data_IF_213243089820
#
_entry.id   IF_213243089820
#
_cell.length_a   1.000
_cell.length_b   1.000
_cell.length_c   1.000
_cell.angle_alpha   90.00
_cell.angle_beta   90.00
_cell.angle_gamma   90.00
#
_symmetry.space_group_name_H-M   'P 1'
#
loop_
_entity.id
_entity.type
_entity.pdbx_description
1 polymer ?
#
# COMPACT_ATOMS: atom_id res chain seq x y z
N UNK A 1 -12.44 -30.41 -54.67
CA UNK A 1 -13.65 -30.11 -53.57
C UNK A 1 -13.12 -30.35 -52.39
N UNK A 2 -12.59 -31.35 -51.42
CA UNK A 2 -12.03 -30.94 -50.28
C UNK A 2 -11.08 -29.48 -50.02
N UNK A 3 -10.01 -29.36 -50.65
CA UNK A 3 -8.87 -28.61 -50.66
C UNK A 3 -9.90 -26.73 -50.98
N UNK A 4 -10.99 -27.02 -52.02
CA UNK A 4 -11.72 -25.40 -52.49
C UNK A 4 -12.59 -24.96 -51.04
N UNK A 5 -12.85 -26.20 -50.39
CA UNK A 5 -13.86 -25.34 -48.93
C UNK A 5 -12.84 -25.27 -47.95
N UNK A 6 -11.81 -25.84 -47.39
CA UNK A 6 -11.33 -25.47 -46.13
C UNK A 6 -9.90 -24.07 -46.32
N UNK A 7 -10.06 -23.50 -47.30
CA UNK A 7 -9.35 -22.18 -47.38
C UNK A 7 -10.27 -21.09 -46.64
N UNK A 8 -11.32 -21.22 -47.54
CA UNK A 8 -12.42 -19.92 -46.74
C UNK A 8 -12.94 -20.41 -45.19
N UNK A 9 -13.10 -21.61 -44.45
CA UNK A 9 -13.36 -22.34 -43.56
C UNK A 9 -12.14 -21.64 -42.48
N UNK A 10 -10.97 -21.85 -43.17
CA UNK A 10 -10.02 -21.63 -41.70
C UNK A 10 -9.65 -19.33 -42.18
N UNK A 11 -10.30 -18.85 -42.84
CA UNK A 11 -10.06 -17.82 -42.77
C UNK A 11 -11.10 -17.10 -42.01
N UNK A 12 -12.20 -17.62 -42.06
CA UNK A 12 -13.44 -17.31 -40.95
C UNK A 12 -13.26 -17.68 -39.87
N UNK A 13 -12.52 -19.00 -39.65
CA UNK A 13 -12.20 -19.19 -38.50
C UNK A 13 -11.31 -17.82 -37.57
N UNK A 14 -9.93 -17.53 -38.64
CA UNK A 14 -9.13 -17.01 -38.30
C UNK A 14 -9.72 -15.31 -37.87
N UNK A 15 -10.99 -14.98 -38.42
CA UNK A 15 -11.56 -13.83 -38.51
C UNK A 15 -12.54 -13.69 -37.01
N UNK A 16 -12.83 -14.69 -36.95
CA UNK A 16 -13.97 -15.22 -35.53
C UNK A 16 -12.92 -15.28 -34.05
N UNK A 17 -11.86 -15.90 -34.62
CA UNK A 17 -10.48 -15.47 -33.61
C UNK A 17 -9.97 -14.91 -33.24
N UNK A 18 -9.62 -13.66 -34.05
CA UNK A 18 -9.45 -12.27 -33.72
C UNK A 18 -10.55 -11.05 -33.25
N UNK A 19 -11.50 -12.00 -34.23
CA UNK A 19 -13.46 -11.14 -33.11
C UNK A 19 -13.44 -11.11 -31.77
N UNK A 20 -12.78 -12.64 -30.98
CA UNK A 20 -13.07 -12.99 -30.26
C UNK A 20 -11.71 -12.10 -29.25
N UNK A 21 -10.92 -12.78 -29.73
CA UNK A 21 -9.32 -11.67 -28.99
C UNK A 21 -9.82 -10.39 -28.68
N UNK A 22 -10.53 -9.44 -29.36
CA UNK A 22 -10.47 -8.27 -29.57
C UNK A 22 -11.77 -8.18 -28.29
N UNK A 23 -12.86 -8.84 -28.26
CA UNK A 23 -13.94 -8.76 -27.65
C UNK A 23 -13.26 -9.14 -25.84
N UNK A 24 -12.50 -10.20 -25.65
CA UNK A 24 -11.87 -10.68 -24.88
C UNK A 24 -11.04 -9.47 -24.28
N UNK A 25 -10.03 -8.91 -24.96
CA UNK A 25 -8.90 -7.72 -24.43
C UNK A 25 -9.24 -6.46 -24.36
N UNK A 26 -10.78 -6.67 -24.76
CA UNK A 26 -11.55 -5.16 -24.37
C UNK A 26 -11.99 -5.75 -22.90
N UNK A 27 -12.57 -6.66 -22.74
CA UNK A 27 -13.48 -6.61 -21.40
C UNK A 27 -11.82 -6.77 -20.21
N UNK A 28 -11.27 -7.78 -20.76
CA UNK A 28 -10.29 -7.53 -19.53
C UNK A 28 -9.16 -6.08 -19.55
N UNK A 29 -9.24 -5.64 -20.27
CA UNK A 29 -8.76 -4.12 -20.10
C UNK A 29 -9.79 -3.09 -19.74
N UNK A 30 -10.82 -3.48 -19.59
CA UNK A 30 -11.63 -2.40 -19.13
C UNK A 30 -12.10 -2.95 -17.39
N UNK A 31 -11.72 -4.35 -17.55
CA UNK A 31 -11.67 -4.83 -15.88
C UNK A 31 -10.50 -4.06 -15.01
N UNK A 32 -9.25 -4.71 -15.54
CA UNK A 32 -8.41 -4.24 -14.98
C UNK A 32 -7.78 -2.67 -15.04
N UNK A 33 -8.38 -2.18 -15.92
CA UNK A 33 -8.78 -0.11 -15.65
C UNK A 33 -9.88 0.16 -14.60
N UNK A 34 -10.80 -0.32 -14.25
CA UNK A 34 -11.43 0.22 -13.78
C UNK A 34 -11.23 -0.56 -12.06
N UNK A 35 -10.43 -1.65 -11.52
CA UNK A 35 -9.94 -2.01 -10.65
C UNK A 35 -8.75 -1.19 -10.06
N UNK A 36 -7.87 -0.61 -11.08
CA UNK A 36 -6.73 0.57 -10.91
C UNK A 36 -7.11 1.78 -10.57
N UNK A 37 -8.28 2.22 -11.17
CA UNK A 37 -8.53 3.20 -10.95
C UNK A 37 -9.36 3.41 -9.94
N UNK A 38 -10.43 2.62 -9.10
CA UNK A 38 -11.26 2.66 -7.71
C UNK A 38 -10.03 2.29 -6.46
N UNK A 39 -8.94 1.52 -6.75
CA UNK A 39 -7.82 1.25 -5.89
C UNK A 39 -7.04 2.88 -5.69
N UNK A 40 -6.73 3.27 -6.95
CA UNK A 40 -5.86 4.20 -6.69
C UNK A 40 -6.61 5.80 -6.11
N UNK A 41 -7.89 6.07 -6.37
CA UNK A 41 -8.59 7.06 -5.85
C UNK A 41 -9.27 6.77 -4.66
N UNK A 42 -9.01 5.54 -4.25
CA UNK A 42 -9.32 5.29 -2.66
C UNK A 42 -8.25 5.82 -2.07
N UNK A 43 -6.96 5.08 -2.37
CA UNK A 43 -5.38 5.64 -1.96
C UNK A 43 -5.57 7.16 -1.46
N UNK A 44 -5.42 7.85 -2.94
CA UNK A 44 -5.53 9.24 -3.13
C UNK A 44 -6.53 9.90 -1.79
N UNK A 45 -7.66 9.44 -2.07
CA UNK A 45 -8.43 9.79 -1.05
C UNK A 45 -8.30 10.10 0.24
N UNK A 46 -7.86 8.97 0.98
CA UNK A 46 -7.49 8.26 2.17
C UNK A 46 -6.40 8.82 2.62
N UNK A 47 -4.90 9.54 1.75
CA UNK A 47 -4.05 10.19 1.93
C UNK A 47 -4.15 11.57 2.08
N UNK A 48 -5.09 12.18 1.20
CA UNK A 48 -5.73 13.08 1.41
C UNK A 48 -6.71 14.16 2.73
N UNK A 49 -7.58 12.71 2.96
CA UNK A 49 -8.27 12.63 4.49
C UNK A 49 -7.27 12.64 5.78
N UNK A 50 -6.17 12.32 5.56
CA UNK A 50 -5.34 11.65 6.76
C UNK A 50 -4.34 13.14 6.95
N UNK A 51 -3.55 13.46 5.72
CA UNK A 51 -3.16 14.79 5.41
C UNK A 51 -3.64 15.49 6.05
N UNK A 52 -4.83 15.64 5.49
CA UNK A 52 -5.57 17.16 6.41
C UNK A 52 -6.19 16.72 7.62
N UNK A 53 -6.17 15.88 8.22
CA UNK A 53 -6.74 15.05 9.40
C UNK A 53 -5.60 16.17 10.78
N UNK A 54 -4.20 15.66 10.01
CA UNK A 54 -2.93 16.01 10.74
C UNK A 54 -2.79 17.18 10.89
N UNK A 55 -2.80 17.83 9.79
CA UNK A 55 -3.09 19.38 9.53
C UNK A 55 -3.60 20.09 10.51
N UNK A 56 -4.91 19.56 10.31
CA UNK A 56 -5.68 20.09 11.24
C UNK A 56 -5.57 20.06 12.69
N UNK A 57 -4.98 18.89 13.30
CA UNK A 57 -4.71 18.96 14.70
C UNK A 57 -3.34 19.38 15.16
N UNK A 58 -2.10 19.61 14.39
CA UNK A 58 -0.70 19.31 14.52
C UNK A 58 -0.10 20.74 14.06
N UNK A 59 -0.56 20.95 12.59
CA UNK A 59 0.05 22.45 12.00
C UNK A 59 0.50 22.06 11.01
N UNK A 60 1.73 22.32 10.53
CA UNK A 60 2.60 22.03 9.27
C UNK A 60 2.96 20.90 10.11
N UNK A 61 2.79 19.26 8.88
CA UNK A 61 3.90 18.22 8.96
C UNK A 61 5.07 17.97 8.56
N UNK A 62 6.30 17.54 9.75
CA UNK A 62 7.16 18.11 8.98
C UNK A 62 7.58 16.13 8.40
N UNK A 63 9.11 16.83 7.75
CA UNK A 63 9.36 15.34 6.78
C UNK A 63 9.15 13.81 6.99
N UNK A 64 9.06 13.83 8.59
CA UNK A 64 8.31 12.12 9.35
C UNK A 64 7.48 11.84 8.86
N UNK A 65 6.77 12.50 9.29
CA UNK A 65 5.33 12.11 9.62
C UNK A 65 4.63 12.24 7.74
N UNK A 66 5.07 13.09 6.75
CA UNK A 66 4.67 13.81 5.60
C UNK A 66 4.90 11.78 4.70
N UNK A 67 6.27 11.38 5.17
CA UNK A 67 6.67 10.47 4.71
C UNK A 67 5.75 8.83 5.15
N UNK A 68 5.35 8.86 6.26
CA UNK A 68 4.35 7.47 6.29
C UNK A 68 3.11 7.92 5.56
N UNK A 69 2.45 9.13 4.82
CA UNK A 69 1.17 9.17 4.65
C UNK A 69 0.73 8.24 3.27
N UNK A 70 1.65 8.20 2.41
CA UNK A 70 1.73 7.32 1.40
C UNK A 70 1.42 5.90 1.61
N UNK A 71 1.96 5.07 2.26
CA UNK A 71 2.18 3.54 2.84
C UNK A 71 1.02 3.67 3.65
N UNK A 72 0.47 4.08 4.77
CA UNK A 72 -0.65 4.35 5.55
C UNK A 72 -2.21 4.55 4.89
N UNK A 73 -2.16 4.90 3.57
CA UNK A 73 -3.25 5.58 2.90
C UNK A 73 -3.05 4.28 1.59
N UNK A 74 -2.75 3.15 1.48
CA UNK A 74 -3.22 1.96 1.26
C UNK A 74 -3.83 1.22 2.23
N UNK A 75 -3.91 1.51 3.10
CA UNK A 75 -4.32 0.49 4.38
C UNK A 75 -5.95 0.17 3.92
N UNK A 76 -6.61 -1.21 4.58
CA UNK A 76 -8.06 -1.62 3.89
C UNK A 76 -8.89 -0.31 4.36
N UNK A 77 -9.93 -0.04 4.75
CA UNK A 77 -10.79 1.17 4.26
C UNK A 77 -11.37 0.91 6.17
N UNK A 78 -11.27 -0.41 6.41
CA UNK A 78 -11.50 -0.46 7.99
C UNK A 78 -10.46 -0.14 8.89
N UNK A 79 -8.64 -0.22 8.85
CA UNK A 79 -7.82 -0.49 9.54
C UNK A 79 -7.78 1.44 9.69
N UNK A 80 -8.16 1.86 8.04
CA UNK A 80 -7.84 3.53 7.71
C UNK A 80 -8.69 4.23 8.79
N UNK A 81 -10.16 3.79 8.95
CA UNK A 81 -11.04 4.26 10.13
C UNK A 81 -11.06 4.21 11.13
N UNK A 82 -9.77 3.06 11.61
CA UNK A 82 -9.79 2.69 13.47
C UNK A 82 -8.28 3.85 13.75
N UNK A 83 -7.15 3.76 12.28
CA UNK A 83 -6.53 4.54 12.65
C UNK A 83 -6.95 6.39 12.66
N UNK A 84 -7.69 6.35 12.02
CA UNK A 84 -7.95 8.06 12.11
C UNK A 84 -8.69 8.07 13.75
N UNK A 85 -9.39 7.37 14.05
CA UNK A 85 -10.21 7.22 15.82
C UNK A 85 -8.79 7.47 16.63
N UNK A 86 -7.97 6.18 16.46
CA UNK A 86 -6.25 6.24 17.08
C UNK A 86 -5.74 7.91 17.34
N UNK A 87 -6.02 8.61 16.07
CA UNK A 87 -5.00 9.89 16.12
C UNK A 87 -6.00 10.80 16.34
N UNK A 88 -7.37 10.41 16.46
CA UNK A 88 -8.04 12.21 17.21
C UNK A 88 -7.80 11.82 18.35
N UNK A 89 -7.53 10.76 19.29
CA UNK A 89 -7.51 10.70 20.68
C UNK A 89 -6.02 11.06 21.18
N UNK A 90 -5.11 11.47 20.52
CA UNK A 90 -3.86 12.50 20.12
C UNK A 90 -4.05 13.85 21.24
N UNK A 91 -3.14 13.99 21.78
CA UNK A 91 -3.19 15.38 22.42
C UNK A 91 -2.52 16.43 21.03
N UNK A 92 -2.47 17.48 21.25
CA UNK A 92 -2.18 18.63 19.85
C UNK A 92 -0.94 19.07 20.17
N UNK A 93 0.00 18.65 21.05
CA UNK A 93 1.10 18.81 21.66
C UNK A 93 2.04 18.24 21.17
N UNK A 94 3.52 18.27 21.51
CA UNK A 94 5.32 17.66 21.12
C UNK A 94 4.55 16.18 21.28
N UNK A 95 3.93 15.94 22.75
CA UNK A 95 3.70 14.25 22.86
C UNK A 95 2.88 13.88 22.15
N UNK A 96 2.02 14.39 21.88
CA UNK A 96 0.54 13.88 21.06
C UNK A 96 1.29 13.78 19.19
N UNK A 97 2.47 14.76 18.74
CA UNK A 97 3.33 14.56 17.54
C UNK A 97 3.94 13.31 17.79
N UNK A 98 4.74 13.17 18.58
CA UNK A 98 5.76 11.56 18.59
C UNK A 98 4.90 10.74 18.85
N UNK A 99 3.50 10.52 19.44
CA UNK A 99 2.79 9.33 19.33
C UNK A 99 2.05 9.04 18.12
N UNK A 100 1.54 10.15 16.98
CA UNK A 100 1.51 10.02 16.17
C UNK A 100 2.13 9.17 15.41
N UNK A 101 3.70 9.83 15.52
CA UNK A 101 4.63 8.96 14.45
C UNK A 101 4.59 7.51 14.72
N UNK A 102 4.68 7.56 16.13
CA UNK A 102 5.04 5.74 16.30
C UNK A 102 3.46 5.00 15.73
N UNK A 103 2.49 6.07 16.31
CA UNK A 103 1.10 5.12 15.57
C UNK A 103 1.57 4.63 14.17
N UNK A 104 1.51 5.88 13.42
CA UNK A 104 1.63 5.50 11.66
C UNK A 104 3.09 4.79 11.28
N UNK A 105 4.00 4.56 12.16
CA UNK A 105 5.38 3.81 11.46
C UNK A 105 4.50 2.45 12.27
N UNK A 106 4.15 1.97 13.41
CA UNK A 106 3.92 1.14 13.75
C UNK A 106 2.89 0.63 12.94
N UNK A 107 1.59 1.31 12.41
CA UNK A 107 0.70 0.83 10.79
C UNK A 107 1.38 0.10 9.56
N UNK A 108 2.34 1.16 9.35
CA UNK A 108 3.31 0.65 8.17
C UNK A 108 4.15 -0.52 8.35
N UNK A 109 4.68 -1.13 9.59
CA UNK A 109 5.31 -2.15 10.15
C UNK A 109 4.07 -3.54 10.17
N UNK A 110 3.08 -3.12 10.76
CA UNK A 110 1.81 -4.31 10.73
C UNK A 110 1.28 -4.45 9.74
N UNK A 111 1.02 -3.72 8.60
CA UNK A 111 0.80 -3.77 7.12
C UNK A 111 1.49 -5.03 6.27
N UNK A 112 3.29 -4.31 6.37
CA UNK A 112 4.00 -5.04 6.43
C UNK A 112 4.08 -6.65 6.50
N UNK A 113 3.99 -7.00 7.92
CA UNK A 113 4.66 -7.79 8.43
C UNK A 113 2.86 -8.73 8.92
N UNK A 114 1.52 -7.95 9.07
CA UNK A 114 0.53 -8.73 9.40
C UNK A 114 -0.43 -9.10 8.28
N UNK A 115 -0.02 -9.43 6.73
CA UNK A 115 -0.19 -10.11 6.12
C UNK A 115 -0.02 -11.39 6.09
N UNK A 116 0.90 -11.59 7.59
CA UNK A 116 0.99 -13.24 7.95
C UNK A 116 0.35 -13.52 9.07
N UNK A 117 -0.61 -13.91 8.40
CA UNK A 117 -1.34 -14.99 9.55
C UNK A 117 -1.08 -16.40 9.76
N UNK A 118 0.22 -16.18 9.39
CA UNK A 118 1.34 -17.55 9.11
C UNK A 118 2.30 -16.95 9.30
N UNK A 119 3.27 -15.87 10.21
CA UNK A 119 4.58 -15.98 10.25
C UNK A 119 4.93 -17.27 11.12
N UNK A 120 5.89 -17.95 10.83
CA UNK A 120 6.77 -18.97 11.94
C UNK A 120 7.32 -18.59 12.64
N UNK A 121 7.39 -17.24 12.87
CA UNK A 121 8.37 -16.53 13.97
C UNK A 121 7.16 -16.16 14.64
N UNK A 122 6.95 -16.67 15.94
CA UNK A 122 6.25 -16.46 17.07
C UNK A 122 6.62 -14.90 18.24
N UNK A 123 7.62 -15.07 17.81
CA UNK A 123 8.28 -13.46 18.25
C UNK A 123 8.18 -11.87 18.01
N UNK A 124 7.91 -12.08 16.67
CA UNK A 124 7.76 -11.24 15.64
C UNK A 124 6.48 -9.72 15.94
N UNK A 125 5.61 -10.15 16.75
CA UNK A 125 5.00 -9.21 17.79
C UNK A 125 5.49 -8.63 18.51
N UNK A 126 6.49 -9.39 19.26
CA UNK A 126 7.17 -8.21 20.92
C UNK A 126 8.13 -7.90 20.29
N UNK A 127 8.70 -8.03 18.42
CA UNK A 127 9.60 -6.79 18.32
C UNK A 127 9.21 -5.73 17.45
N UNK A 128 7.84 -5.22 17.00
CA UNK A 128 7.27 -4.46 16.30
C UNK A 128 7.82 -2.93 17.33
N UNK A 129 7.57 -2.67 18.72
CA UNK A 129 7.97 -1.42 19.36
C UNK A 129 10.07 -1.33 19.11
N UNK A 130 10.43 -2.08 19.08
CA UNK A 130 11.82 -2.05 18.88
C UNK A 130 12.24 -1.28 17.49
N UNK A 131 11.51 -2.20 15.97
CA UNK A 131 11.52 -1.72 15.06
C UNK A 131 10.59 -0.20 14.74
N UNK A 132 9.34 0.23 15.16
CA UNK A 132 8.83 1.43 15.36
C UNK A 132 10.18 2.06 16.01
N UNK A 133 11.10 1.63 16.84
CA UNK A 133 11.86 2.79 17.49
C UNK A 133 12.85 3.02 16.69
N UNK A 134 13.74 1.82 15.83
CA UNK A 134 14.99 1.76 14.67
C UNK A 134 14.14 2.78 13.81
N UNK A 135 12.99 2.28 13.02
CA UNK A 135 12.89 3.52 12.13
C UNK A 135 12.46 4.83 12.13
N UNK A 136 11.98 5.06 13.30
CA UNK A 136 11.88 6.23 13.77
C UNK A 136 13.31 7.14 14.21
N UNK A 137 14.43 6.14 14.20
CA UNK A 137 15.81 7.12 14.61
C UNK A 137 16.51 7.58 12.92
N UNK A 138 15.74 6.84 11.60
CA UNK A 138 15.92 7.10 10.62
C UNK A 138 16.41 8.71 10.48
N UNK A 139 16.78 9.39 9.54
CA UNK A 139 16.47 10.49 8.73
C UNK A 139 15.61 10.64 7.83
N UNK A 140 14.71 11.58 7.88
CA UNK A 140 13.99 11.43 6.96
C UNK A 140 13.99 11.14 5.35
N UNK A 141 15.16 11.18 4.93
CA UNK A 141 15.49 11.15 3.23
C UNK A 141 15.71 9.21 3.16
N UNK A 142 16.74 9.02 4.63
CA UNK A 142 16.89 7.11 4.25
C UNK A 142 15.62 6.37 4.96
N UNK A 143 14.24 6.93 5.78
CA UNK A 143 13.13 6.31 6.00
C UNK A 143 12.36 6.69 4.71
N UNK A 144 12.44 7.77 3.93
CA UNK A 144 11.27 8.06 2.65
C UNK A 144 12.16 6.68 1.40
N UNK A 145 13.42 6.87 1.19
CA UNK A 145 14.10 5.28 0.87
C UNK A 145 13.57 4.27 0.83
N UNK A 146 13.92 3.87 2.25
CA UNK A 146 13.51 2.82 2.55
C UNK A 146 11.78 2.39 2.49
N UNK A 147 10.72 3.50 2.86
CA UNK A 147 9.67 3.47 2.67
C UNK A 147 9.32 3.31 0.87
N UNK A 148 9.80 3.69 0.11
CA UNK A 148 9.91 3.64 -1.04
C UNK A 148 10.08 2.25 -1.48
N UNK A 149 11.26 1.60 -1.17
CA UNK A 149 11.48 0.08 -1.55
C UNK A 149 10.59 -0.64 -0.70
N UNK A 150 10.01 -0.29 0.13
CA UNK A 150 9.47 -1.45 0.97
C UNK A 150 8.36 -2.72 0.03
N UNK A 151 7.82 -1.89 -0.75
CA UNK A 151 7.03 -3.00 -1.76
C UNK A 151 7.70 -4.42 -2.20
N UNK A 152 9.28 -4.17 -2.45
CA UNK A 152 10.15 -4.56 -2.96
C UNK A 152 10.96 -5.50 -1.71
N UNK A 153 11.13 -5.28 -1.13
CA UNK A 153 12.13 -5.63 0.58
C UNK A 153 11.80 -6.98 0.70
N UNK A 154 12.37 -8.03 1.13
CA UNK A 154 12.25 -9.21 2.18
C UNK A 154 12.04 -8.69 3.68
N UNK A 155 11.32 -10.07 4.24
CA UNK A 155 10.83 -9.39 5.41
C UNK A 155 11.84 -9.92 6.42
N UNK A 156 13.12 -10.64 5.62
CA UNK A 156 14.41 -10.70 6.52
C UNK A 156 15.20 -9.81 6.41
N UNK A 157 15.14 -9.35 5.50
CA UNK A 157 16.24 -7.86 4.46
C UNK A 157 15.59 -6.75 5.37
N UNK A 158 14.43 -6.60 5.65
CA UNK A 158 13.76 -5.33 6.46
C UNK A 158 14.21 -5.26 7.80
N UNK A 159 13.89 -6.57 8.24
CA UNK A 159 14.33 -7.06 9.69
C UNK A 159 16.13 -6.73 9.66
N UNK A 160 16.61 -7.18 8.92
CA UNK A 160 17.94 -6.95 9.24
C UNK A 160 18.73 -5.39 9.14
N UNK A 161 17.44 -4.49 8.03
CA UNK A 161 17.89 -3.17 8.19
C UNK A 161 17.56 -2.16 9.42
N UNK A 162 16.88 -3.08 10.21
CA UNK A 162 15.93 -2.91 11.36
C UNK A 162 16.52 -3.21 12.46
N UNK A 163 17.05 -4.03 12.28
CA UNK A 163 17.54 -4.75 13.69
C UNK A 163 19.05 -3.97 14.09
N UNK A 164 19.88 -3.22 13.31
CA UNK A 164 21.22 -2.62 13.82
C UNK A 164 20.56 -1.08 14.20
#
# INVERSE_FOLDING_TARGET
ELVMAIAPLFQQQLEAAEQRGRQEGRIEGIQQGIERGIQQGREEGQRSIIENFLRVRFGELDALLAVFLAPVSALPATEFTLLLLQLSALTGDEEGIEQARRLLAEKVLRMRFGQLGDTADAELPERIPDLVTNLLALSPEELALLLQQLPQLSDEELLARLSN
#
